data_IF_201472737269
#
_entry.id   IF_201472737269
#
_cell.length_a   1.000
_cell.length_b   1.000
_cell.length_c   1.000
_cell.angle_alpha   90.00
_cell.angle_beta   90.00
_cell.angle_gamma   90.00
#
_symmetry.space_group_name_H-M   'P 1'
#
loop_
_entity.id
_entity.type
_entity.pdbx_description
1 polymer ?
#
# COMPACT_ATOMS: atom_id res chain seq x y z
N UNK A 1 -10.13 12.73 3.48
CA UNK A 1 -8.75 11.97 4.30
C UNK A 1 -7.35 12.01 3.60
N UNK A 2 -7.32 13.69 3.36
CA UNK A 2 -5.62 13.94 2.58
C UNK A 2 -5.03 13.12 3.48
N UNK A 3 -3.79 12.22 2.93
CA UNK A 3 -2.53 11.32 3.51
C UNK A 3 -1.69 12.56 4.23
N UNK A 4 -1.47 11.94 5.61
CA UNK A 4 -0.55 12.86 6.28
C UNK A 4 0.72 13.61 5.60
N UNK A 5 0.84 12.04 4.54
CA UNK A 5 2.42 12.63 3.73
C UNK A 5 2.21 13.76 2.80
N UNK A 6 0.56 14.22 2.28
CA UNK A 6 0.42 15.33 1.29
C UNK A 6 0.97 16.40 2.19
N UNK A 7 0.57 16.79 3.72
CA UNK A 7 0.79 17.76 4.45
C UNK A 7 2.20 17.90 4.65
N UNK A 8 2.93 16.52 4.74
CA UNK A 8 4.20 17.11 4.78
C UNK A 8 5.16 17.43 3.86
N UNK A 9 4.30 16.92 2.28
CA UNK A 9 4.80 17.91 1.05
C UNK A 9 4.44 18.74 1.15
N UNK A 10 3.50 19.72 1.33
CA UNK A 10 2.89 20.62 1.66
C UNK A 10 3.96 21.30 1.90
N UNK A 11 4.23 20.96 3.35
CA UNK A 11 5.12 21.74 4.46
C UNK A 11 6.60 22.02 3.66
N UNK A 12 7.20 21.20 3.20
CA UNK A 12 8.69 21.12 2.25
C UNK A 12 8.58 22.22 1.04
N UNK A 13 7.40 21.88 0.06
CA UNK A 13 7.35 22.97 -0.85
C UNK A 13 7.02 24.14 -0.32
N UNK A 14 6.68 24.74 0.58
CA UNK A 14 6.18 26.13 1.17
C UNK A 14 7.31 26.58 1.75
N UNK A 15 8.28 25.93 2.77
CA UNK A 15 9.24 26.73 2.66
C UNK A 15 10.60 26.68 1.85
N UNK A 16 10.43 25.97 1.18
CA UNK A 16 11.56 26.31 -0.64
C UNK A 16 11.11 27.15 -1.18
N UNK A 17 10.04 27.18 -1.52
CA UNK A 17 9.50 28.78 -2.17
C UNK A 17 9.56 29.91 -1.03
N UNK A 18 9.23 29.57 -0.02
CA UNK A 18 9.51 30.80 0.81
C UNK A 18 11.49 31.10 0.98
N UNK A 19 11.97 30.05 0.81
CA UNK A 19 13.47 30.09 0.43
C UNK A 19 14.09 30.65 -0.90
N UNK A 20 13.32 30.57 -1.60
CA UNK A 20 13.73 30.98 -3.07
C UNK A 20 13.16 32.64 -3.34
N UNK A 21 12.42 33.32 -2.91
CA UNK A 21 11.36 34.11 -2.59
C UNK A 21 12.41 35.53 -1.80
N UNK A 22 13.09 34.53 -0.51
CA UNK A 22 13.64 35.57 -0.14
C UNK A 22 15.15 35.67 -0.73
N UNK A 23 15.84 34.99 -1.56
CA UNK A 23 17.23 34.47 -2.22
C UNK A 23 17.00 35.88 -3.33
N UNK A 24 15.86 35.79 -4.06
CA UNK A 24 15.42 36.58 -5.41
C UNK A 24 15.11 37.88 -4.94
N UNK A 25 14.37 38.49 -3.61
CA UNK A 25 13.61 39.57 -3.54
C UNK A 25 14.97 40.24 -2.72
N UNK A 26 16.06 39.74 -2.11
CA UNK A 26 17.07 40.31 -1.00
C UNK A 26 18.37 40.21 -1.56
N UNK A 27 18.83 41.44 -2.74
CA UNK A 27 20.14 41.65 -3.21
C UNK A 27 20.90 42.03 -1.76
N UNK A 28 20.78 41.77 -0.52
CA UNK A 28 21.21 41.93 0.42
C UNK A 28 21.07 41.45 1.54
N UNK A 29 20.83 40.25 1.94
CA UNK A 29 20.69 39.32 3.02
C UNK A 29 21.77 38.94 3.71
N UNK A 30 21.53 38.72 5.43
CA UNK A 30 22.64 38.64 6.16
C UNK A 30 22.32 37.12 5.92
N UNK A 31 23.95 36.36 5.54
CA UNK A 31 24.35 35.18 5.53
C UNK A 31 23.81 34.37 6.72
N UNK A 32 23.54 34.88 8.33
CA UNK A 32 22.95 34.15 9.21
C UNK A 32 21.58 34.08 8.95
N UNK A 33 20.58 34.84 8.16
CA UNK A 33 18.96 34.89 7.77
C UNK A 33 18.68 33.61 6.50
N UNK A 34 19.94 33.13 5.73
CA UNK A 34 19.63 32.06 4.73
C UNK A 34 19.62 30.96 5.66
N UNK A 35 20.76 30.81 6.33
CA UNK A 35 21.08 29.65 6.93
C UNK A 35 19.97 28.89 8.00
N UNK A 36 19.54 30.48 8.18
CA UNK A 36 18.34 29.29 9.39
C UNK A 36 17.00 29.02 8.43
N UNK A 37 16.75 29.65 7.42
CA UNK A 37 16.37 29.55 6.38
C UNK A 37 15.81 28.43 6.03
N UNK A 38 17.11 27.64 5.47
CA UNK A 38 17.83 26.62 5.00
C UNK A 38 17.81 25.54 5.93
N UNK A 39 18.04 25.78 7.39
CA UNK A 39 17.91 24.56 8.60
C UNK A 39 16.13 24.70 8.53
N UNK A 40 15.04 25.52 8.30
CA UNK A 40 13.96 25.19 8.36
C UNK A 40 13.64 24.03 7.38
N UNK A 41 14.01 24.36 5.61
CA UNK A 41 13.57 23.59 4.68
C UNK A 41 14.55 21.87 5.06
N UNK A 42 15.30 21.82 5.85
CA UNK A 42 16.31 20.37 6.53
C UNK A 42 15.34 19.78 7.45
N UNK A 43 14.90 20.27 8.26
CA UNK A 43 13.90 20.15 9.63
C UNK A 43 12.66 19.51 8.52
N UNK A 44 12.25 20.25 7.82
CA UNK A 44 10.76 19.76 6.92
C UNK A 44 10.87 18.52 6.29
N UNK A 45 12.28 18.32 5.41
CA UNK A 45 13.03 16.94 4.87
C UNK A 45 13.00 15.82 5.90
N UNK A 46 13.73 16.23 6.68
CA UNK A 46 14.13 15.27 7.88
C UNK A 46 12.89 14.70 8.22
N UNK A 47 11.86 15.66 8.56
CA UNK A 47 10.63 15.13 9.42
C UNK A 47 9.87 14.18 7.82
N UNK A 48 9.98 14.50 7.04
CA UNK A 48 9.61 13.86 5.94
C UNK A 48 10.04 12.84 5.48
N UNK A 49 11.16 12.25 6.06
CA UNK A 49 12.13 11.09 5.98
C UNK A 49 12.09 10.48 6.86
N UNK A 50 12.15 11.23 8.32
CA UNK A 50 12.28 10.41 9.62
C UNK A 50 10.92 10.06 10.08
N UNK A 51 9.92 9.99 9.54
CA UNK A 51 8.41 9.32 9.71
C UNK A 51 8.84 7.79 9.05
N UNK A 52 9.46 7.83 8.87
CA UNK A 52 9.75 6.15 8.26
C UNK A 52 11.40 5.27 9.25
N UNK A 53 12.36 6.53 9.97
CA UNK A 53 13.40 6.15 10.50
C UNK A 53 13.59 5.97 12.02
N UNK A 54 12.67 7.04 13.06
CA UNK A 54 13.02 7.24 14.31
C UNK A 54 12.53 6.65 15.35
N UNK A 55 12.13 5.44 15.01
CA UNK A 55 11.50 4.36 16.21
C UNK A 55 10.28 4.50 16.42
N UNK A 56 9.18 5.44 16.05
CA UNK A 56 8.43 4.79 17.19
C UNK A 56 6.95 4.51 15.19
N UNK A 57 6.79 3.01 15.16
CA UNK A 57 6.04 3.28 14.01
C UNK A 57 4.87 3.77 13.85
N UNK A 58 4.93 5.04 13.57
CA UNK A 58 3.36 5.82 13.21
C UNK A 58 2.63 4.28 12.30
N UNK A 59 1.16 4.18 12.94
CA UNK A 59 0.93 3.00 13.09
C UNK A 59 0.56 2.48 11.69
N UNK A 60 0.37 1.80 10.99
CA UNK A 60 -0.15 1.56 9.96
C UNK A 60 0.11 1.56 8.37
N UNK A 61 1.23 1.58 7.50
CA UNK A 61 1.53 1.54 6.71
C UNK A 61 2.49 0.94 6.08
N UNK A 62 3.62 1.27 6.40
CA UNK A 62 5.03 0.43 5.62
C UNK A 62 5.12 -1.40 5.72
N UNK A 63 5.27 -1.31 6.95
CA UNK A 63 5.65 -3.16 7.57
C UNK A 63 4.66 -3.94 7.02
N UNK A 64 3.34 -3.48 7.22
CA UNK A 64 1.86 -3.91 6.39
C UNK A 64 2.44 -3.75 5.16
N UNK A 65 2.42 -3.14 4.65
CA UNK A 65 2.36 -2.87 3.17
C UNK A 65 3.51 -4.14 2.52
N UNK A 66 4.28 -4.49 3.08
CA UNK A 66 5.90 -5.46 2.90
C UNK A 66 5.28 -6.46 3.02
N UNK A 67 4.26 -7.19 4.28
CA UNK A 67 3.62 -8.51 4.42
C UNK A 67 2.87 -8.30 4.00
N UNK A 68 1.63 -7.88 3.34
CA UNK A 68 0.42 -8.27 2.19
C UNK A 68 0.82 -8.39 0.79
N UNK A 69 2.19 -7.46 0.50
CA UNK A 69 2.59 -7.63 -0.76
C UNK A 69 3.04 -9.53 -1.13
N UNK A 70 3.99 -9.35 -0.12
CA UNK A 70 4.56 -10.60 -0.25
C UNK A 70 3.37 -12.06 -0.08
N UNK A 71 2.83 -11.61 0.67
CA UNK A 71 2.13 -12.80 1.45
C UNK A 71 0.60 -13.44 0.30
N UNK A 72 0.48 -12.84 -1.18
CA UNK A 72 -0.32 -12.74 -2.04
C UNK A 72 -1.54 -11.30 -1.66
N UNK A 73 -1.82 -11.11 -3.22
CA UNK A 73 -3.14 -9.92 -3.66
C UNK A 73 -4.04 -11.04 -3.54
N UNK A 74 -5.30 -10.26 -3.16
CA UNK A 74 -6.82 -10.85 -3.62
C UNK A 74 -6.83 -11.20 -5.30
N UNK A 75 -6.96 -12.00 -5.92
CA UNK A 75 -7.38 -12.09 -7.10
C UNK A 75 -8.56 -12.17 -7.51
N UNK A 76 -8.91 -11.31 -8.39
CA UNK A 76 -10.26 -11.26 -9.08
C UNK A 76 -10.19 -12.77 -10.27
N UNK A 77 -11.87 -12.95 -10.28
CA UNK A 77 -12.35 -14.51 -10.49
C UNK A 77 -12.07 -15.42 -9.35
N UNK A 78 -11.78 -15.34 -8.12
CA UNK A 78 -11.77 -16.22 -6.95
C UNK A 78 -13.12 -16.33 -6.45
N UNK A 79 -13.66 -17.68 -5.87
CA UNK A 79 -14.50 -18.25 -5.11
C UNK A 79 -14.44 -18.96 -3.91
N UNK A 80 -15.16 -18.82 -2.70
CA UNK A 80 -14.71 -19.70 -1.73
C UNK A 80 -16.70 -20.33 -1.45
N UNK A 81 -16.55 -21.80 -1.65
CA UNK A 81 -17.22 -22.50 -0.97
C UNK A 81 -17.24 -23.82 -0.36
N UNK A 82 -18.28 -24.03 0.87
CA UNK A 82 -18.06 -25.24 1.36
C UNK A 82 -17.90 -26.40 0.35
N UNK A 83 -16.85 -27.51 0.95
CA UNK A 83 -16.63 -28.72 0.12
C UNK A 83 -17.91 -29.87 0.59
N UNK A 84 -18.78 -30.78 -0.25
CA UNK A 84 -19.61 -31.68 0.47
C UNK A 84 -19.08 -32.98 -0.40
N UNK A 85 -18.94 -33.73 -0.32
CA UNK A 85 -18.41 -35.46 -0.51
C UNK A 85 -19.33 -35.89 -1.69
N UNK A 86 -18.97 -36.00 -2.66
CA UNK A 86 -19.51 -36.19 -3.83
C UNK A 86 -19.23 -37.99 -4.67
N UNK A 87 -19.88 -39.15 -4.28
CA UNK A 87 -19.28 -40.21 -4.21
C UNK A 87 -19.85 -40.49 -5.56
N UNK A 88 -20.45 -39.99 -6.03
CA UNK A 88 -20.91 -40.13 -7.85
C UNK A 88 -19.85 -39.63 -9.05
N UNK A 89 -19.27 -38.84 -8.33
CA UNK A 89 -18.31 -38.07 -9.07
C UNK A 89 -16.83 -38.55 -9.39
N UNK A 90 -16.41 -39.00 -11.07
CA UNK A 90 -15.37 -39.29 -10.91
C UNK A 90 -13.67 -38.27 -10.75
N UNK A 91 -12.78 -39.00 -10.15
CA UNK A 91 -11.81 -37.99 -9.85
C UNK A 91 -11.61 -36.55 -10.97
N UNK A 92 -11.40 -36.71 -12.07
CA UNK A 92 -11.24 -35.46 -12.62
C UNK A 92 -12.26 -34.77 -12.44
N UNK A 93 -13.60 -34.69 -12.19
CA UNK A 93 -14.55 -33.82 -12.06
C UNK A 93 -15.08 -33.40 -10.08
N UNK A 94 -15.52 -32.08 -10.85
CA UNK A 94 -16.14 -31.12 -9.36
C UNK A 94 -17.14 -30.52 -9.33
N UNK A 95 -18.21 -30.75 -8.61
CA UNK A 95 -20.10 -29.92 -8.75
C UNK A 95 -19.09 -28.73 -8.41
N UNK A 96 -20.06 -27.85 -8.68
CA UNK A 96 -19.72 -26.47 -9.05
C UNK A 96 -21.28 -25.75 -8.85
N UNK A 97 -21.40 -25.22 -7.71
CA UNK A 97 -23.16 -24.44 -7.58
C UNK A 97 -23.37 -23.60 -9.07
N UNK A 98 -24.77 -23.26 -9.12
CA UNK A 98 -24.54 -22.59 -10.75
C UNK A 98 -24.82 -20.94 -10.26
N UNK A 99 -25.28 -20.83 -9.00
CA UNK A 99 -25.32 -19.65 -8.82
C UNK A 99 -23.53 -18.59 -8.72
N UNK A 100 -22.36 -19.73 -8.73
CA UNK A 100 -21.54 -18.81 -8.79
C UNK A 100 -20.42 -18.59 -10.23
N UNK A 101 -20.99 -19.71 -11.43
CA UNK A 101 -20.72 -19.28 -12.70
C UNK A 101 -21.48 -17.85 -13.24
N UNK A 102 -22.16 -17.34 -12.50
CA UNK A 102 -23.26 -15.97 -13.12
C UNK A 102 -22.83 -14.89 -13.35
N UNK A 103 -21.60 -14.69 -13.31
CA UNK A 103 -21.32 -13.06 -13.50
C UNK A 103 -19.88 -12.68 -14.08
N UNK A 104 -18.99 -14.03 -13.38
CA UNK A 104 -17.14 -13.60 -14.02
C UNK A 104 -16.69 -14.92 -13.96
N UNK A 105 -16.47 -15.58 -14.64
CA UNK A 105 -15.70 -16.84 -14.63
C UNK A 105 -15.05 -17.02 -16.60
N UNK A 106 -14.22 -16.69 -16.51
CA UNK A 106 -13.04 -16.52 -17.89
C UNK A 106 -12.29 -18.23 -17.51
N UNK A 107 -12.86 -19.16 -18.20
CA UNK A 107 -11.78 -20.36 -18.54
C UNK A 107 -10.61 -21.03 -17.24
N UNK A 108 -10.31 -20.43 -16.06
CA UNK A 108 -9.88 -21.13 -15.26
C UNK A 108 -10.22 -21.54 -13.89
N UNK A 109 -10.96 -22.53 -13.73
CA UNK A 109 -11.54 -22.86 -12.20
C UNK A 109 -10.39 -23.92 -11.58
N UNK A 110 -9.53 -23.60 -10.82
CA UNK A 110 -8.56 -24.43 -10.06
C UNK A 110 -9.66 -25.25 -8.84
N UNK A 111 -10.37 -26.13 -9.01
CA UNK A 111 -11.15 -26.66 -7.73
C UNK A 111 -10.13 -27.69 -7.03
N UNK A 112 -9.87 -27.09 -5.55
CA UNK A 112 -9.18 -28.00 -4.78
C UNK A 112 -9.82 -29.52 -4.63
N UNK A 113 -9.31 -30.61 -4.93
CA UNK A 113 -9.90 -31.77 -4.47
C UNK A 113 -9.53 -32.12 -3.55
N UNK A 114 -10.57 -32.97 -2.42
CA UNK A 114 -10.07 -33.70 -1.60
C UNK A 114 -11.15 -34.90 -1.47
N UNK A 115 -10.35 -36.32 -1.92
CA UNK A 115 -10.79 -37.71 -1.88
C UNK A 115 -10.80 -37.88 -0.89
N UNK A 116 -11.17 -38.08 0.02
CA UNK A 116 -10.24 -39.03 1.59
C UNK A 116 -10.88 -40.25 1.13
N UNK A 117 -9.45 -41.04 0.52
CA UNK A 117 -9.37 -42.27 0.38
C UNK A 117 -9.13 -42.58 1.97
N UNK A 118 -10.53 -43.16 2.27
CA UNK A 118 -10.19 -44.33 3.67
C UNK A 118 -9.51 -45.69 3.34
N UNK A 119 -8.56 -45.74 3.74
CA UNK A 119 -7.79 -46.85 3.46
C UNK A 119 -8.37 -47.88 4.21
#
# INVERSE_FOLDING_TARGET
MSSDINELYGRVIYRNNALIDLLTTSRSTSSELVMCREKLVQEAVDTLLDNGIRGQPMRDGKEERFRETLLGKRVDYSGRSIIVVGPSLSLHRCGLPREMFGRTWVSKTRCRRFKSYRA
#
